data_IF_969708677835
#
_entry.id   IF_969708677835
#
_cell.length_a   1.000
_cell.length_b   1.000
_cell.length_c   1.000
_cell.angle_alpha   90.00
_cell.angle_beta   90.00
_cell.angle_gamma   90.00
#
_symmetry.space_group_name_H-M   'P 1'
#
loop_
_entity.id
_entity.type
_entity.pdbx_description
1 polymer ?
#
# COMPACT_ATOMS: atom_id res chain seq x y z
N UNK A 1 28.84 46.63 35.89
CA UNK A 1 28.48 46.21 34.61
C UNK A 1 28.44 44.48 34.82
N UNK A 2 27.27 44.17 34.57
CA UNK A 2 27.18 42.33 34.95
C UNK A 2 26.98 41.78 33.83
N UNK A 3 27.39 40.92 33.29
CA UNK A 3 26.92 40.38 32.30
C UNK A 3 25.83 39.22 32.29
N UNK A 4 24.99 39.37 31.89
CA UNK A 4 24.34 38.55 32.04
C UNK A 4 24.53 37.36 31.02
N UNK A 5 24.82 35.99 30.86
CA UNK A 5 24.85 35.00 30.17
C UNK A 5 23.25 34.54 29.93
N UNK A 6 23.07 34.34 28.85
CA UNK A 6 21.79 33.50 28.58
C UNK A 6 22.36 32.35 29.19
N UNK A 7 20.65 31.64 29.30
CA UNK A 7 21.03 30.16 29.39
C UNK A 7 21.17 29.16 27.98
N UNK A 8 22.15 28.25 28.01
CA UNK A 8 22.24 27.32 26.98
C UNK A 8 21.05 26.63 27.03
N UNK A 9 20.32 26.24 25.94
CA UNK A 9 19.14 25.38 25.62
C UNK A 9 20.17 24.32 25.10
N UNK A 10 20.39 23.10 25.86
CA UNK A 10 21.00 21.68 25.65
C UNK A 10 19.89 21.43 24.14
N UNK A 11 20.70 20.83 23.20
CA UNK A 11 19.91 20.34 22.00
C UNK A 11 19.10 19.11 22.56
N UNK A 12 17.90 18.83 22.42
CA UNK A 12 16.67 18.02 22.55
C UNK A 12 17.54 16.18 22.63
N UNK A 13 17.50 15.39 23.68
CA UNK A 13 18.17 14.40 23.99
C UNK A 13 17.48 13.38 22.40
N UNK A 14 18.58 13.21 21.98
CA UNK A 14 18.55 12.31 21.13
C UNK A 14 17.54 11.04 20.97
N UNK A 15 16.53 11.64 20.55
CA UNK A 15 15.29 10.30 20.64
C UNK A 15 15.73 9.13 20.18
N UNK A 16 15.93 7.63 20.90
CA UNK A 16 16.16 6.97 20.90
C UNK A 16 15.56 6.17 19.25
N UNK A 17 16.48 5.07 18.51
CA UNK A 17 16.66 5.34 17.08
C UNK A 17 15.71 4.30 16.98
N UNK A 18 14.61 4.91 15.86
CA UNK A 18 13.88 3.85 15.40
C UNK A 18 13.52 2.46 15.38
N UNK A 19 13.18 1.74 15.26
CA UNK A 19 13.08 0.10 15.14
C UNK A 19 11.87 -0.72 14.56
N UNK A 20 11.83 -1.43 13.84
CA UNK A 20 11.04 -1.79 13.66
C UNK A 20 10.25 -2.43 14.32
N UNK A 21 9.11 -2.57 14.86
CA UNK A 21 7.95 -3.33 15.33
C UNK A 21 8.56 -5.08 15.14
N UNK A 22 8.62 -5.92 16.13
CA UNK A 22 9.11 -7.16 15.71
C UNK A 22 7.68 -7.99 15.16
N UNK A 23 8.01 -8.81 14.68
CA UNK A 23 7.37 -9.90 13.69
C UNK A 23 6.09 -10.47 14.02
N UNK A 24 4.54 -10.63 14.36
CA UNK A 24 3.45 -11.05 15.10
C UNK A 24 2.51 -11.86 14.38
N UNK A 25 1.40 -12.68 15.17
CA UNK A 25 0.61 -13.65 14.68
C UNK A 25 -0.44 -13.22 15.06
N UNK A 26 -1.53 -13.13 14.27
CA UNK A 26 -2.87 -13.09 14.72
C UNK A 26 -3.42 -13.94 13.78
N UNK A 27 -4.66 -14.89 14.79
CA UNK A 27 -5.67 -15.76 13.88
C UNK A 27 -6.73 -14.86 13.99
N UNK A 28 -7.79 -14.54 13.05
CA UNK A 28 -8.79 -13.86 12.69
C UNK A 28 -10.01 -14.39 11.79
N UNK A 29 -11.07 -14.43 12.46
CA UNK A 29 -11.77 -15.15 11.34
C UNK A 29 -11.66 -16.52 10.63
N UNK A 30 -10.86 -17.47 11.54
CA UNK A 30 -10.11 -18.68 10.40
C UNK A 30 -9.31 -18.22 9.96
N UNK A 31 -8.62 -17.21 9.62
CA UNK A 31 -7.39 -17.07 8.72
C UNK A 31 -6.28 -16.72 9.93
N UNK A 32 -5.34 -17.17 9.66
CA UNK A 32 -3.70 -17.43 10.22
C UNK A 32 -3.14 -16.58 9.73
N UNK A 33 -2.66 -15.53 9.95
CA UNK A 33 -2.08 -14.34 9.43
C UNK A 33 -0.42 -13.96 10.09
N UNK A 34 0.11 -14.03 9.60
CA UNK A 34 1.51 -13.49 9.83
C UNK A 34 2.40 -11.63 9.97
N UNK A 35 2.90 -11.20 10.20
CA UNK A 35 2.30 -10.04 10.13
C UNK A 35 4.11 -10.10 9.94
N UNK A 36 5.14 -9.00 9.19
CA UNK A 36 6.23 -8.39 9.14
C UNK A 36 6.99 -7.30 8.54
N UNK A 37 7.00 -6.79 9.56
CA UNK A 37 6.86 -4.79 9.82
C UNK A 37 8.48 -4.73 9.06
N UNK A 38 9.35 -5.66 9.17
CA UNK A 38 10.86 -4.99 8.88
C UNK A 38 11.08 -5.47 7.33
N UNK A 39 12.18 -4.78 7.30
CA UNK A 39 12.31 -4.99 5.29
C UNK A 39 12.96 -6.27 5.09
N UNK A 40 14.40 -6.55 6.57
CA UNK A 40 15.04 -7.74 5.82
C UNK A 40 13.90 -8.91 6.34
N UNK A 41 13.03 -8.35 7.42
CA UNK A 41 11.22 -9.78 7.69
C UNK A 41 10.91 -10.30 6.60
N UNK A 42 10.53 -9.36 5.78
CA UNK A 42 9.54 -9.22 4.37
C UNK A 42 10.41 -9.86 3.70
N UNK A 43 12.08 -9.62 3.27
CA UNK A 43 12.45 -10.42 2.11
C UNK A 43 12.82 -11.92 2.20
N UNK A 44 13.12 -11.88 3.90
CA UNK A 44 13.44 -13.39 4.34
C UNK A 44 12.22 -13.98 4.13
N UNK A 45 11.39 -13.52 4.91
CA UNK A 45 9.86 -14.25 4.13
C UNK A 45 9.24 -14.48 2.77
N UNK A 46 9.86 -13.92 2.00
CA UNK A 46 9.95 -13.97 0.39
C UNK A 46 10.25 -14.80 0.02
N UNK A 47 11.56 -14.98 -0.15
CA UNK A 47 12.75 -16.06 -0.43
C UNK A 47 11.79 -17.71 0.46
N UNK A 48 12.00 -17.63 1.46
CA UNK A 48 11.19 -18.64 2.38
C UNK A 48 10.39 -19.24 1.72
N UNK A 49 9.53 -18.28 1.42
CA UNK A 49 7.75 -18.93 0.49
C UNK A 49 8.22 -19.52 -0.81
N UNK A 50 9.28 -19.05 -1.55
CA UNK A 50 9.67 -19.44 -3.00
C UNK A 50 10.47 -20.72 -2.40
N UNK A 51 10.91 -20.59 -1.46
CA UNK A 51 11.68 -22.41 -1.68
C UNK A 51 11.47 -23.39 -0.83
N UNK A 52 10.36 -23.11 -0.10
CA UNK A 52 9.38 -24.34 0.51
C UNK A 52 8.67 -24.98 -0.77
N UNK A 53 8.02 -23.40 -1.52
CA UNK A 53 7.44 -24.03 -2.71
C UNK A 53 6.96 -25.53 -3.57
N UNK A 54 6.16 -26.50 -3.73
CA UNK A 54 5.98 -27.65 -4.00
C UNK A 54 5.73 -28.00 -5.43
N UNK A 55 4.42 -27.09 -5.71
CA UNK A 55 3.57 -27.02 -6.91
C UNK A 55 3.51 -25.91 -7.75
N UNK A 56 3.10 -25.02 -6.97
CA UNK A 56 3.25 -23.65 -7.83
C UNK A 56 3.87 -22.13 -7.26
N UNK A 57 3.90 -21.68 -7.70
CA UNK A 57 4.33 -20.11 -7.20
C UNK A 57 3.67 -19.43 -8.12
N UNK A 58 2.60 -18.14 -7.83
CA UNK A 58 2.36 -17.13 -8.52
C UNK A 58 2.28 -15.15 -8.17
N UNK A 59 3.02 -15.12 -8.79
CA UNK A 59 3.36 -13.64 -8.26
C UNK A 59 3.02 -12.32 -8.81
N UNK A 60 2.58 -11.56 -8.63
CA UNK A 60 2.44 -9.99 -9.21
C UNK A 60 2.77 -8.68 -8.68
N UNK A 61 3.77 -7.68 -9.02
CA UNK A 61 4.36 -6.76 -8.82
C UNK A 61 4.62 -5.55 -9.01
N UNK A 62 4.25 -4.24 -8.76
CA UNK A 62 4.39 -3.55 -9.42
C UNK A 62 5.92 -2.68 -10.17
N UNK A 63 6.65 -2.74 -8.47
CA UNK A 63 8.13 -2.58 -8.88
C UNK A 63 8.88 -3.94 -8.89
N UNK A 64 9.77 -4.28 -9.90
CA UNK A 64 10.64 -4.88 -9.87
C UNK A 64 12.18 -4.77 -10.17
N UNK A 65 12.86 -4.51 -9.33
CA UNK A 65 14.64 -3.49 -10.23
C UNK A 65 15.83 -4.39 -10.34
N UNK A 66 16.63 -4.66 -11.15
CA UNK A 66 17.38 -5.31 -11.48
C UNK A 66 18.69 -4.72 -10.17
N UNK A 67 18.46 -5.40 -9.30
CA UNK A 67 19.59 -5.13 -7.71
C UNK A 67 19.49 -6.02 -7.13
N UNK A 68 20.17 -6.02 -6.22
CA UNK A 68 20.72 -7.23 -5.06
C UNK A 68 19.56 -8.43 -4.65
N UNK A 69 18.36 -7.07 -4.61
CA UNK A 69 17.28 -7.70 -3.91
C UNK A 69 16.25 -8.66 -5.00
N UNK A 70 16.09 -8.24 -6.64
CA UNK A 70 15.52 -8.25 -7.61
C UNK A 70 16.28 -9.71 -8.35
N UNK A 71 17.82 -9.90 -7.96
CA UNK A 71 18.44 -10.77 -8.27
C UNK A 71 18.41 -11.99 -7.59
N UNK A 72 18.49 -11.88 -6.32
CA UNK A 72 17.79 -12.91 -4.85
C UNK A 72 16.64 -13.63 -4.98
N UNK A 73 15.60 -12.37 -5.97
CA UNK A 73 14.65 -13.08 -5.91
C UNK A 73 14.21 -14.17 -6.94
N UNK A 74 15.02 -13.28 -8.27
CA UNK A 74 15.02 -14.27 -9.69
C UNK A 74 15.44 -15.31 -9.24
N UNK A 75 16.66 -15.89 -8.69
CA UNK A 75 16.99 -16.61 -8.58
C UNK A 75 16.61 -17.82 -7.62
N UNK A 76 16.20 -17.75 -6.71
CA UNK A 76 15.16 -17.76 -6.09
C UNK A 76 13.99 -18.67 -7.09
N UNK A 77 13.33 -17.78 -7.82
CA UNK A 77 12.23 -18.54 -8.48
C UNK A 77 12.66 -19.35 -10.04
N UNK A 78 13.86 -18.84 -10.09
CA UNK A 78 14.40 -20.21 -11.42
C UNK A 78 14.71 -21.24 -10.28
N UNK A 79 15.32 -21.61 -8.96
CA UNK A 79 15.50 -22.52 -8.75
C UNK A 79 14.31 -22.99 -8.43
N UNK A 80 13.29 -22.69 -7.72
CA UNK A 80 11.57 -23.29 -7.59
C UNK A 80 11.05 -23.79 -9.01
N UNK A 81 11.42 -22.92 -10.46
CA UNK A 81 11.05 -23.53 -11.76
C UNK A 81 11.96 -25.16 -11.86
N UNK A 82 13.05 -24.92 -11.82
CA UNK A 82 14.39 -26.49 -12.04
C UNK A 82 13.84 -27.27 -11.07
N UNK A 83 12.91 -27.05 -9.66
CA UNK A 83 12.72 -28.47 -8.42
C UNK A 83 11.31 -29.07 -9.56
N UNK A 84 10.47 -28.26 -10.80
CA UNK A 84 9.57 -28.51 -11.38
C UNK A 84 8.36 -27.84 -10.82
N UNK A 85 8.35 -27.17 -10.13
CA UNK A 85 7.02 -26.39 -9.05
C UNK A 85 6.85 -24.86 -10.66
N UNK A 86 5.20 -25.01 -10.84
CA UNK A 86 4.65 -23.82 -11.41
C UNK A 86 4.92 -22.72 -11.65
N UNK A 87 5.84 -21.90 -12.01
CA UNK A 87 6.35 -20.26 -11.50
C UNK A 87 5.52 -19.64 -12.39
N UNK A 88 4.75 -18.69 -12.05
CA UNK A 88 3.99 -17.67 -12.87
C UNK A 88 4.47 -16.24 -12.16
N UNK A 89 4.85 -15.12 -13.13
CA UNK A 89 5.43 -13.93 -12.93
C UNK A 89 4.68 -12.84 -13.48
N UNK A 90 4.41 -11.90 -12.97
CA UNK A 90 3.34 -10.85 -13.69
C UNK A 90 4.35 -9.21 -13.25
N UNK A 91 4.93 -8.79 -13.68
CA UNK A 91 5.36 -7.49 -13.22
C UNK A 91 4.85 -6.07 -14.06
N UNK A 92 4.35 -5.02 -13.10
CA UNK A 92 4.47 -4.03 -14.17
C UNK A 92 4.83 -3.03 -15.19
N UNK A 93 4.32 -3.19 -16.34
CA UNK A 93 5.29 -2.52 -17.61
C UNK A 93 5.85 -0.94 -17.66
N UNK A 94 5.07 -0.29 -16.44
CA UNK A 94 5.66 0.96 -16.03
C UNK A 94 6.85 0.96 -14.78
N UNK A 95 6.35 0.64 -13.99
CA UNK A 95 7.26 0.34 -12.89
C UNK A 95 8.22 -0.80 -12.22
N UNK A 96 8.11 -1.94 -13.21
CA UNK A 96 9.34 -2.50 -13.16
C UNK A 96 10.56 -2.03 -14.22
N UNK A 97 12.18 -2.32 -13.68
CA UNK A 97 13.12 -2.20 -14.60
C UNK A 97 13.58 -3.49 -15.10
N UNK A 98 12.79 -4.20 -15.16
CA UNK A 98 13.42 -5.36 -15.90
C UNK A 98 12.28 -5.76 -17.24
N UNK A 99 12.92 -6.67 -17.71
CA UNK A 99 12.27 -7.03 -19.02
C UNK A 99 12.38 -8.87 -19.56
N UNK A 100 12.05 -9.13 -20.41
CA UNK A 100 12.15 -10.76 -21.01
C UNK A 100 13.13 -11.50 -20.79
N UNK A 101 14.45 -10.20 -21.59
CA UNK A 101 15.79 -10.94 -21.17
C UNK A 101 16.32 -11.17 -20.07
N UNK A 102 15.94 -10.22 -18.56
CA UNK A 102 16.47 -11.03 -17.50
C UNK A 102 15.78 -11.62 -16.72
N UNK A 103 14.50 -12.23 -17.34
CA UNK A 103 13.83 -13.42 -16.88
C UNK A 103 14.05 -14.62 -18.05
N UNK A 104 15.23 -14.21 -18.89
CA UNK A 104 15.20 -15.67 -19.81
C UNK A 104 15.53 -16.78 -19.59
N UNK A 105 16.41 -17.13 -18.33
CA UNK A 105 16.63 -18.60 -17.36
C UNK A 105 15.14 -18.73 -16.51
N UNK A 106 14.49 -17.93 -16.15
CA UNK A 106 13.33 -18.70 -15.75
C UNK A 106 12.43 -19.48 -16.81
N UNK A 107 12.25 -18.52 -17.94
CA UNK A 107 11.31 -19.26 -19.11
C UNK A 107 12.04 -19.69 -19.85
N UNK A 108 13.55 -20.62 -19.79
CA UNK A 108 14.57 -22.21 -19.70
C UNK A 108 14.07 -22.89 -18.85
N UNK A 109 13.93 -22.43 -17.87
CA UNK A 109 13.81 -23.37 -16.40
C UNK A 109 12.06 -23.82 -16.67
N UNK A 110 11.05 -23.58 -17.72
CA UNK A 110 9.84 -23.13 -17.50
C UNK A 110 9.02 -22.43 -17.05
N UNK A 111 9.01 -21.82 -15.97
CA UNK A 111 8.75 -20.68 -15.88
C UNK A 111 7.86 -19.63 -16.16
N UNK A 112 6.97 -18.98 -16.53
CA UNK A 112 6.21 -18.21 -17.40
C UNK A 112 6.03 -16.57 -16.84
N UNK A 113 6.79 -15.64 -17.55
CA UNK A 113 6.79 -14.31 -17.28
C UNK A 113 6.28 -13.70 -18.47
N UNK A 114 5.19 -12.79 -17.55
CA UNK A 114 4.16 -11.62 -18.47
C UNK A 114 4.24 -10.36 -17.62
N UNK A 115 3.97 -9.24 -18.60
CA UNK A 115 4.36 -7.57 -18.38
C UNK A 115 3.05 -7.14 -18.10
N UNK A 116 2.35 -6.74 -17.28
CA UNK A 116 0.92 -6.12 -17.22
C UNK A 116 1.21 -4.54 -18.19
N UNK A 117 0.66 -4.43 -19.07
CA UNK A 117 0.66 -3.44 -19.79
C UNK A 117 -0.47 -3.24 -21.06
N UNK A 118 -0.75 -1.92 -21.11
CA UNK A 118 -1.22 -1.25 -22.60
C UNK A 118 -0.83 -1.94 -23.88
N UNK A 119 -1.44 -2.91 -24.31
CA UNK A 119 -1.41 -4.02 -25.32
C UNK A 119 -1.39 -2.91 -26.88
N UNK A 120 -2.07 -2.22 -26.95
CA UNK A 120 -1.98 -1.11 -28.00
C UNK A 120 -2.14 0.10 -27.54
N UNK A 121 -1.41 1.31 -28.28
CA UNK A 121 -1.25 2.66 -28.21
C UNK A 121 -2.19 3.77 -27.35
N UNK A 122 -3.15 2.61 -26.31
CA UNK A 122 -4.08 3.43 -25.71
C UNK A 122 -4.11 2.93 -24.69
N UNK A 123 -3.57 3.74 -23.91
CA UNK A 123 -3.30 4.82 -22.29
C UNK A 123 -2.47 3.68 -21.28
N UNK A 124 -1.36 4.50 -20.82
CA UNK A 124 -0.26 4.16 -20.02
C UNK A 124 -0.40 4.18 -18.66
N UNK A 125 -1.85 4.54 -18.03
CA UNK A 125 -2.36 5.17 -16.83
C UNK A 125 -2.96 4.22 -16.08
N UNK A 126 -3.38 2.71 -16.92
CA UNK A 126 -3.52 1.99 -15.21
C UNK A 126 -2.27 0.96 -14.99
N UNK A 127 -2.33 1.34 -13.95
CA UNK A 127 -0.94 0.22 -13.25
C UNK A 127 -1.53 -1.06 -12.16
N UNK A 128 -0.84 -2.21 -12.53
CA UNK A 128 -0.80 -3.39 -11.42
C UNK A 128 -0.09 -2.99 -10.12
N UNK A 129 -0.68 -2.67 -9.51
CA UNK A 129 -0.39 -1.60 -8.13
C UNK A 129 -0.42 -2.80 -6.87
N UNK A 130 -0.90 -4.13 -7.21
CA UNK A 130 -0.65 -5.10 -6.88
C UNK A 130 0.62 -5.72 -6.29
N UNK A 131 0.78 -6.23 -5.06
CA UNK A 131 1.67 -6.97 -4.36
C UNK A 131 1.36 -8.23 -3.84
N UNK A 132 1.04 -9.54 -4.91
CA UNK A 132 0.36 -10.82 -4.17
C UNK A 132 2.06 -11.55 -4.48
N UNK A 133 1.86 -12.43 -3.37
CA UNK A 133 3.38 -13.73 -3.89
C UNK A 133 1.73 -15.46 -2.97
N UNK A 134 2.04 -16.33 -3.88
CA UNK A 134 1.17 -17.11 -3.62
C UNK A 134 1.93 -18.54 -3.97
N UNK A 135 2.47 -19.01 -2.92
CA UNK A 135 2.57 -20.66 -2.58
C UNK A 135 1.73 -21.88 -2.82
N UNK A 136 2.28 -22.70 -3.27
CA UNK A 136 1.55 -23.78 -3.45
C UNK A 136 -0.54 -23.66 -3.26
N UNK A 137 -1.24 -22.54 -4.03
CA UNK A 137 -2.35 -22.29 -3.63
C UNK A 137 -2.97 -22.23 -2.18
N UNK A 138 -2.09 -22.25 -1.35
CA UNK A 138 -2.14 -22.40 0.22
C UNK A 138 -1.79 -20.81 1.30
N UNK A 139 -0.94 -20.19 0.95
CA UNK A 139 -0.19 -19.74 1.79
C UNK A 139 0.07 -18.40 0.42
N UNK A 140 -0.74 -17.17 0.85
CA UNK A 140 -0.27 -15.57 0.16
C UNK A 140 -0.03 -14.81 1.34
N UNK A 141 1.00 -14.45 0.57
CA UNK A 141 2.06 -13.05 1.04
C UNK A 141 1.51 -11.82 0.26
N UNK A 142 1.22 -10.52 1.27
CA UNK A 142 0.23 -9.69 0.65
C UNK A 142 1.39 -8.54 1.22
N UNK A 143 1.00 -6.83 0.96
CA UNK A 143 1.72 -6.44 1.50
C UNK A 143 1.41 -4.56 0.59
N UNK A 144 2.14 -3.37 0.94
CA UNK A 144 2.59 -2.21 0.22
C UNK A 144 3.54 -2.78 -0.61
N UNK A 145 4.81 -3.49 -0.03
CA UNK A 145 6.13 -3.73 -0.01
C UNK A 145 6.29 -4.41 -1.82
N UNK A 146 7.17 -3.27 -2.88
CA UNK A 146 7.88 -3.98 -4.07
C UNK A 146 9.09 -4.57 -4.19
N UNK A 147 9.49 -5.16 -5.06
CA UNK A 147 10.78 -6.04 -5.33
C UNK A 147 11.98 -5.15 -5.44
N UNK A 148 12.69 -4.60 -4.75
CA UNK A 148 13.52 -3.24 -5.18
C UNK A 148 14.37 -3.26 -3.64
N UNK A 149 15.54 -2.90 -3.57
CA UNK A 149 16.29 -2.49 -2.24
C UNK A 149 15.88 -1.63 -1.13
N UNK A 150 15.30 -0.63 -1.39
CA UNK A 150 14.86 0.36 -0.94
C UNK A 150 13.60 -0.19 0.29
N UNK A 151 13.05 -0.90 -0.42
CA UNK A 151 11.80 -2.13 0.19
C UNK A 151 12.64 -2.78 1.46
N UNK A 152 13.51 -3.43 1.35
CA UNK A 152 13.99 -4.27 2.43
C UNK A 152 15.35 -3.50 3.33
N UNK A 153 16.10 -2.39 2.82
CA UNK A 153 16.83 -1.35 3.61
C UNK A 153 16.35 -1.44 5.15
N UNK A 154 17.42 -1.00 5.94
CA UNK A 154 16.66 -1.10 7.34
C UNK A 154 16.43 0.97 7.49
N UNK A 155 16.14 1.37 8.64
CA UNK A 155 15.66 2.56 8.76
C UNK A 155 17.20 3.94 8.70
N UNK A 156 18.08 3.24 9.38
CA UNK A 156 19.15 4.08 9.05
C UNK A 156 19.22 4.03 7.82
N UNK A 157 19.05 3.72 7.11
CA UNK A 157 19.62 3.80 5.29
C UNK A 157 17.84 4.38 4.78
N UNK A 158 17.66 4.92 5.26
CA UNK A 158 15.96 5.49 4.89
C UNK A 158 15.09 4.57 3.85
N UNK A 159 15.10 3.43 4.20
CA UNK A 159 14.19 2.40 3.60
C UNK A 159 12.96 2.76 4.03
N UNK A 160 12.10 2.39 3.06
CA UNK A 160 10.61 1.88 3.33
C UNK A 160 10.16 0.98 4.39
N UNK A 161 9.17 1.68 5.12
CA UNK A 161 8.52 0.92 5.92
C UNK A 161 7.21 0.79 5.88
N UNK A 162 7.32 -0.65 5.62
CA UNK A 162 6.09 -1.40 5.04
C UNK A 162 5.60 -2.56 5.51
N UNK A 163 4.21 -2.73 5.72
CA UNK A 163 3.77 -4.10 6.39
C UNK A 163 3.64 -5.03 5.20
N UNK A 164 4.47 -6.19 5.21
CA UNK A 164 3.89 -7.43 4.59
C UNK A 164 3.36 -8.31 5.21
N UNK A 165 2.05 -9.06 5.11
CA UNK A 165 1.35 -10.30 5.73
C UNK A 165 1.63 -11.79 4.63
N UNK A 166 1.63 -12.26 5.82
CA UNK A 166 0.96 -14.02 4.73
C UNK A 166 -0.55 -14.53 5.53
N UNK A 167 -0.62 -14.78 4.93
CA UNK A 167 -2.22 -15.32 5.25
C UNK A 167 -2.35 -16.69 4.63
N UNK A 168 -2.92 -17.68 5.74
CA UNK A 168 -3.02 -18.90 5.26
C UNK A 168 -4.95 -19.24 5.93
N UNK A 169 -6.00 -19.74 4.95
CA UNK A 169 -7.26 -19.74 5.53
C UNK A 169 -7.92 -19.65 3.86
N UNK A 170 -9.64 -19.51 4.42
CA UNK A 170 -10.41 -19.24 3.20
C UNK A 170 -9.99 -17.89 2.07
N UNK A 171 -9.51 -17.38 2.39
CA UNK A 171 -9.16 -16.03 1.82
C UNK A 171 -8.33 -16.32 0.59
N UNK A 172 -7.33 -17.28 1.10
CA UNK A 172 -6.47 -17.70 -0.12
C UNK A 172 -6.78 -18.49 -1.43
N UNK A 173 -7.81 -19.00 -1.98
CA UNK A 173 -8.37 -19.02 -2.93
C UNK A 173 -9.17 -18.12 -3.23
N UNK A 174 -9.66 -17.25 -3.33
CA UNK A 174 -10.37 -16.04 -3.31
C UNK A 174 -8.61 -15.22 -4.48
N UNK A 175 -7.62 -14.84 -3.38
CA UNK A 175 -6.31 -14.46 -4.40
C UNK A 175 -5.82 -15.32 -5.38
N UNK A 176 -6.32 -16.49 -5.21
CA UNK A 176 -6.15 -17.46 -6.66
C UNK A 176 -6.38 -17.08 -7.91
N UNK A 177 -8.09 -17.00 -7.54
CA UNK A 177 -8.87 -16.69 -8.21
C UNK A 177 -8.72 -15.25 -8.99
N UNK A 178 -8.44 -14.43 -8.21
CA UNK A 178 -8.13 -12.83 -8.78
C UNK A 178 -6.70 -13.21 -9.67
N UNK A 179 -6.10 -13.59 -8.96
CA UNK A 179 -4.72 -13.79 -9.73
C UNK A 179 -4.57 -14.64 -10.97
N UNK A 180 -5.70 -15.55 -11.10
CA UNK A 180 -5.67 -16.49 -12.37
C UNK A 180 -6.81 -15.39 -13.19
N UNK A 181 -7.37 -14.29 -12.97
CA UNK A 181 -7.86 -13.40 -13.41
C UNK A 181 -7.16 -12.20 -14.19
N UNK A 182 -6.48 -11.97 -13.42
CA UNK A 182 -5.02 -11.00 -14.08
C UNK A 182 -4.06 -11.77 -15.16
N UNK A 183 -3.44 -13.02 -14.65
CA UNK A 183 -2.66 -13.48 -15.54
C UNK A 183 -3.28 -13.52 -16.74
N UNK A 184 -4.68 -14.33 -17.16
CA UNK A 184 -5.26 -14.44 -17.98
C UNK A 184 -5.42 -13.25 -18.95
N UNK A 185 -5.77 -11.86 -18.23
CA UNK A 185 -5.42 -10.81 -18.63
C UNK A 185 -4.46 -10.26 -19.49
N UNK A 186 -3.57 -10.49 -18.80
CA UNK A 186 -2.09 -10.07 -18.81
C UNK A 186 -1.29 -10.91 -20.52
N UNK A 187 -1.51 -11.81 -19.97
CA UNK A 187 -1.32 -13.27 -21.01
C UNK A 187 -1.48 -13.28 -22.70
N UNK A 188 -2.73 -12.37 -22.85
CA UNK A 188 -3.70 -12.23 -24.07
C UNK A 188 -3.12 -10.82 -24.87
N UNK A 189 -2.38 -10.89 -25.28
CA UNK A 189 -1.84 -9.71 -26.31
C UNK A 189 -2.63 -8.74 -26.82
N UNK A 190 -4.30 -9.24 -26.83
CA UNK A 190 -5.15 -8.40 -27.69
C UNK A 190 -6.14 -8.28 -26.77
N UNK A 191 -6.07 -8.49 -25.37
CA UNK A 191 -7.18 -7.97 -24.52
C UNK A 191 -7.04 -6.95 -24.24
N UNK A 192 -8.57 -6.53 -24.21
CA UNK A 192 -8.90 -4.82 -24.82
C UNK A 192 -9.25 -4.48 -23.18
N UNK A 193 -8.78 -3.13 -22.84
CA UNK A 193 -9.36 -2.79 -21.40
C UNK A 193 -10.07 -3.10 -20.93
N UNK A 194 -11.68 -2.70 -21.65
CA UNK A 194 -13.29 -3.06 -21.29
C UNK A 194 -13.13 -4.16 -20.63
N UNK A 195 -11.97 -5.52 -20.76
CA UNK A 195 -11.95 -6.94 -19.90
C UNK A 195 -11.59 -7.24 -18.74
N UNK A 196 -10.63 -6.40 -18.14
CA UNK A 196 -9.83 -6.26 -17.16
C UNK A 196 -10.87 -5.37 -16.19
N UNK A 197 -11.30 -4.13 -16.57
CA UNK A 197 -12.53 -3.06 -16.15
C UNK A 197 -13.82 -3.57 -16.09
N UNK A 198 -13.83 -4.61 -16.83
CA UNK A 198 -15.33 -5.82 -16.20
C UNK A 198 -15.25 -6.62 -15.02
N UNK A 199 -14.25 -7.24 -15.30
CA UNK A 199 -13.63 -8.41 -14.38
C UNK A 199 -13.67 -7.49 -12.66
N UNK A 200 -13.00 -6.25 -13.00
CA UNK A 200 -12.94 -5.67 -11.49
C UNK A 200 -14.26 -5.37 -11.27
N UNK A 201 -15.51 -4.69 -11.75
CA UNK A 201 -15.95 -4.38 -11.73
C UNK A 201 -17.79 -5.64 -11.13
N UNK A 202 -17.40 -6.34 -11.47
CA UNK A 202 -18.10 -7.63 -11.61
C UNK A 202 -17.32 -8.92 -10.48
N UNK A 203 -16.15 -8.53 -9.56
CA UNK A 203 -15.78 -8.78 -8.86
C UNK A 203 -16.68 -9.02 -7.47
N UNK A 204 -17.01 -10.61 -7.26
CA UNK A 204 -17.44 -10.53 -6.07
C UNK A 204 -16.59 -10.89 -4.35
N UNK A 205 -16.51 -9.59 -3.69
CA UNK A 205 -15.78 -9.60 -2.72
C UNK A 205 -15.98 -10.30 -1.48
N UNK A 206 -17.40 -11.01 -1.13
CA UNK A 206 -17.72 -11.77 -0.72
C UNK A 206 -17.98 -11.07 0.55
N UNK A 207 -18.78 -11.83 1.39
CA UNK A 207 -19.81 -11.47 2.53
C UNK A 207 -18.53 -11.00 3.91
N UNK A 208 -19.49 -10.29 4.34
CA UNK A 208 -18.53 -9.83 6.04
C UNK A 208 -18.07 -10.99 6.93
N UNK A 209 -17.24 -11.49 7.47
CA UNK A 209 -16.48 -10.77 8.36
C UNK A 209 -15.50 -10.87 7.18
N UNK A 210 -14.78 -11.83 6.19
CA UNK A 210 -13.82 -11.74 5.72
C UNK A 210 -13.93 -11.19 3.97
N UNK A 211 -13.05 -10.43 3.33
CA UNK A 211 -13.74 -10.13 2.17
C UNK A 211 -12.61 -9.55 1.60
N UNK A 212 -12.23 -9.98 0.42
CA UNK A 212 -11.11 -9.81 -0.92
C UNK A 212 -11.62 -8.59 -1.76
N UNK A 213 -10.97 -7.19 -1.69
CA UNK A 213 -11.70 -6.26 -2.04
C UNK A 213 -10.54 -6.08 -3.66
N UNK A 214 -10.98 -5.23 -4.48
CA UNK A 214 -9.95 -5.17 -5.81
C UNK A 214 -10.82 -3.85 -6.29
N UNK A 215 -9.46 -3.00 -6.54
CA UNK A 215 -9.62 -1.66 -6.75
C UNK A 215 -9.73 -1.42 -8.56
N UNK A 216 -9.63 -0.39 -9.19
CA UNK A 216 -9.54 -0.46 -10.35
C UNK A 216 -10.29 0.81 -11.09
N UNK A 217 -9.82 0.59 -12.24
CA UNK A 217 -10.67 1.85 -13.05
C UNK A 217 -12.41 1.19 -13.45
N UNK A 218 -13.23 1.68 -13.15
CA UNK A 218 -14.48 1.53 -13.00
C UNK A 218 -15.31 2.41 -13.86
N UNK A 219 -16.36 2.28 -14.74
CA UNK A 219 -17.27 3.70 -14.47
C UNK A 219 -17.84 3.93 -13.53
N UNK A 220 -18.33 2.59 -11.92
CA UNK A 220 -18.84 3.09 -10.88
C UNK A 220 -17.47 3.20 -9.50
N UNK A 221 -17.98 3.02 -8.38
CA UNK A 221 -16.85 2.46 -7.42
C UNK A 221 -16.91 0.67 -7.32
N UNK A 222 -15.26 0.77 -7.65
CA UNK A 222 -14.94 -0.42 -7.38
C UNK A 222 -14.97 -1.35 -5.98
N UNK A 223 -15.16 -2.99 -5.76
CA UNK A 223 -15.46 -3.01 -4.08
C UNK A 223 -14.42 -2.50 -3.39
N UNK A 224 -13.35 -2.07 -3.44
CA UNK A 224 -12.67 -1.55 -2.66
C UNK A 224 -12.96 -0.14 -2.17
N UNK A 225 -13.11 1.19 -3.29
CA UNK A 225 -14.02 2.24 -2.92
C UNK A 225 -15.20 2.13 -2.61
N UNK A 226 -16.13 1.49 -2.86
CA UNK A 226 -17.28 0.85 -2.29
C UNK A 226 -17.42 1.05 -0.96
N UNK A 227 -16.87 -0.75 -0.58
CA UNK A 227 -17.02 -0.74 1.16
C UNK A 227 -16.50 0.11 1.62
N UNK A 228 -14.79 0.57 1.90
CA UNK A 228 -13.89 1.81 2.31
C UNK A 228 -15.39 2.78 2.44
N UNK A 229 -15.61 3.12 1.48
CA UNK A 229 -16.88 4.76 1.28
C UNK A 229 -17.92 4.19 2.40
N UNK A 230 -18.66 3.16 1.94
CA UNK A 230 -19.61 2.70 3.00
C UNK A 230 -19.41 2.83 4.48
N UNK A 231 -18.27 2.21 4.64
CA UNK A 231 -18.10 1.67 6.21
C UNK A 231 -17.78 3.30 7.02
N UNK A 232 -17.15 4.28 6.67
CA UNK A 232 -16.86 5.36 6.61
C UNK A 232 -18.90 6.43 7.10
N UNK A 233 -19.64 5.69 6.35
CA UNK A 233 -20.54 6.38 6.86
C UNK A 233 -21.19 6.40 8.20
N UNK A 234 -20.48 5.39 9.08
CA UNK A 234 -21.33 4.71 10.36
C UNK A 234 -19.96 4.86 11.15
N UNK A 235 -18.59 5.09 10.83
CA UNK A 235 -17.24 4.72 11.72
C UNK A 235 -17.49 5.56 12.77
N UNK A 236 -16.72 4.94 13.56
CA UNK A 236 -16.75 6.23 15.49
C UNK A 236 -15.11 6.31 15.40
N UNK A 237 -14.22 4.97 15.19
CA UNK A 237 -12.91 5.41 15.89
C UNK A 237 -11.96 4.60 14.44
N UNK A 238 -11.30 5.46 14.07
CA UNK A 238 -10.41 5.59 12.59
C UNK A 238 -9.29 5.65 13.12
N UNK A 239 -8.02 4.92 12.92
CA UNK A 239 -6.55 4.41 12.60
C UNK A 239 -6.19 4.14 11.56
N UNK A 240 -4.97 5.09 11.06
CA UNK A 240 -4.63 5.03 9.45
C UNK A 240 -3.31 5.24 9.64
N UNK A 241 -2.27 4.50 8.95
CA UNK A 241 -0.83 4.86 8.14
C UNK A 241 -1.55 4.57 6.98
N UNK A 242 -0.32 5.84 6.44
CA UNK A 242 -1.00 5.92 4.95
C UNK A 242 0.10 6.03 4.12
N UNK A 243 1.10 5.89 3.24
CA UNK A 243 1.94 7.10 2.72
C UNK A 243 1.62 8.00 2.21
N UNK A 244 0.64 7.64 0.76
CA UNK A 244 -0.02 8.68 0.21
C UNK A 244 -1.47 9.02 0.62
N UNK A 245 -1.78 10.41 1.06
CA UNK A 245 -3.35 10.69 1.90
C UNK A 245 -3.52 12.01 1.16
N UNK A 246 -4.49 11.74 -0.23
CA UNK A 246 -5.01 12.41 -0.70
C UNK A 246 -6.56 12.51 -1.44
N UNK A 247 -7.46 11.63 -0.56
CA UNK A 247 -8.57 11.52 -0.85
C UNK A 247 -9.77 12.47 -1.65
N UNK A 248 -10.42 12.09 -2.53
CA UNK A 248 -11.46 12.23 -2.39
C UNK A 248 -12.38 12.71 -1.67
N UNK A 249 -12.97 14.23 -2.08
CA UNK A 249 -13.86 15.45 -0.84
C UNK A 249 -14.82 14.43 -0.17
N UNK A 250 -15.23 13.37 -0.96
CA UNK A 250 -16.51 12.65 -0.33
C UNK A 250 -15.83 12.10 1.50
N UNK A 251 -14.56 11.20 0.63
CA UNK A 251 -14.35 10.52 2.12
C UNK A 251 -13.10 11.23 2.82
N UNK A 252 -12.77 12.44 2.66
CA UNK A 252 -12.03 13.65 3.59
C UNK A 252 -13.41 14.13 4.72
N UNK A 253 -14.73 14.44 4.05
CA UNK A 253 -15.88 14.92 4.63
C UNK A 253 -16.16 13.29 6.03
N UNK A 254 -16.26 12.28 5.43
CA UNK A 254 -16.20 11.30 6.46
C UNK A 254 -15.75 11.12 7.22
N UNK A 255 -14.05 11.40 7.04
CA UNK A 255 -13.30 11.19 8.18
C UNK A 255 -13.06 12.56 9.09
N UNK A 256 -13.81 13.52 8.59
CA UNK A 256 -13.97 14.72 9.18
C UNK A 256 -14.87 14.36 10.20
N UNK A 257 -15.81 13.88 9.49
CA UNK A 257 -17.00 13.34 10.69
C UNK A 257 -16.88 12.33 11.80
N UNK A 258 -15.73 11.53 11.29
CA UNK A 258 -15.67 10.78 12.13
C UNK A 258 -14.57 11.05 13.40
N UNK A 259 -13.96 12.10 13.07
CA UNK A 259 -13.05 12.69 13.70
C UNK A 259 -13.76 14.07 14.79
N UNK A 260 -14.70 14.48 13.91
CA UNK A 260 -15.94 15.56 15.10
C UNK A 260 -16.99 14.52 15.98
N UNK A 261 -16.78 13.05 16.08
CA UNK A 261 -17.88 12.64 16.74
C UNK A 261 -17.42 11.66 17.52
N UNK A 262 -15.96 10.87 17.18
CA UNK A 262 -15.54 10.11 17.68
C UNK A 262 -13.90 10.00 17.81
N UNK A 263 -13.10 9.00 17.36
CA UNK A 263 -11.54 9.62 17.61
C UNK A 263 -11.10 9.35 15.96
N UNK A 264 -10.27 9.98 15.96
CA UNK A 264 -9.48 9.47 14.76
C UNK A 264 -7.77 9.83 14.94
N UNK A 265 -7.12 8.95 14.15
CA UNK A 265 -5.34 8.78 14.39
C UNK A 265 -4.90 8.81 13.51
N UNK A 266 -4.08 9.27 12.30
CA UNK A 266 -3.06 9.63 11.48
C UNK A 266 -1.98 9.11 11.33
N UNK A 267 -1.42 8.54 10.80
CA UNK A 267 0.03 8.17 10.86
C UNK A 267 0.16 8.71 8.95
N UNK A 268 1.30 9.30 8.98
CA UNK A 268 1.65 9.84 7.96
C UNK A 268 2.62 9.76 7.75
N UNK A 269 2.97 9.78 6.47
CA UNK A 269 4.89 10.29 5.98
C UNK A 269 5.28 11.65 6.06
N UNK A 270 6.25 11.74 6.98
CA UNK A 270 7.59 12.77 6.91
C UNK A 270 8.12 12.38 5.63
N UNK A 271 8.73 11.57 5.24
CA UNK A 271 9.58 11.44 4.16
C UNK A 271 9.11 10.73 3.45
N UNK A 272 9.36 11.07 2.13
CA UNK A 272 8.74 10.70 0.71
C UNK A 272 10.10 10.91 -0.52
N UNK A 273 9.83 10.05 -1.69
CA UNK A 273 9.97 10.16 -2.63
C UNK A 273 9.71 10.99 -3.55
N UNK A 274 8.71 11.43 -3.25
CA UNK A 274 7.81 12.50 -4.17
C UNK A 274 7.14 13.58 -3.06
N UNK A 275 8.12 14.93 -3.11
CA UNK A 275 7.46 16.21 -1.86
C UNK A 275 6.21 16.50 -2.43
N UNK A 276 5.44 16.09 -3.76
CA UNK A 276 4.31 16.85 -3.70
C UNK A 276 3.38 15.82 -3.34
N UNK A 277 3.62 14.66 -2.78
CA UNK A 277 2.25 14.56 -1.77
C UNK A 277 1.77 14.32 -0.87
N UNK A 278 3.22 14.58 0.04
CA UNK A 278 3.76 15.57 1.29
C UNK A 278 2.49 16.37 1.06
N UNK A 279 3.15 17.63 0.06
CA UNK A 279 2.42 18.58 0.24
C UNK A 279 0.98 18.48 0.11
N UNK A 280 0.35 17.81 -0.69
CA UNK A 280 -1.36 17.54 -0.94
C UNK A 280 -1.84 16.82 0.28
N UNK A 281 -0.66 16.19 0.94
CA UNK A 281 -1.66 15.95 2.64
C UNK A 281 -1.31 17.01 3.73
N UNK A 282 -0.47 18.06 3.76
CA UNK A 282 -0.35 18.90 4.29
C UNK A 282 -1.62 19.89 4.19
N UNK A 283 -1.99 20.31 2.83
CA UNK A 283 -3.16 20.93 2.45
C UNK A 283 -4.38 20.62 3.26
N UNK A 284 -4.77 19.24 3.48
CA UNK A 284 -5.66 18.87 4.42
C UNK A 284 -5.61 18.47 5.49
N UNK A 285 -4.43 19.13 6.23
CA UNK A 285 -4.68 19.08 8.05
C UNK A 285 -5.41 20.02 8.55
N UNK A 286 -5.76 21.28 7.94
CA UNK A 286 -6.49 22.25 8.35
C UNK A 286 -7.67 21.67 8.67
N UNK A 287 -8.44 21.11 7.92
CA UNK A 287 -9.46 20.72 7.68
C UNK A 287 -9.59 19.59 8.57
N UNK A 288 -8.71 18.99 8.89
CA UNK A 288 -8.89 17.55 10.04
C UNK A 288 -8.37 18.16 11.37
N UNK A 289 -7.70 19.00 12.10
CA UNK A 289 -7.00 19.22 13.01
C UNK A 289 -8.59 19.91 13.70
N UNK A 290 -9.17 20.88 12.45
CA UNK A 290 -10.17 21.36 13.01
C UNK A 290 -11.60 20.71 13.23
N UNK A 291 -11.73 19.07 12.87
CA UNK A 291 -12.55 18.33 13.38
C UNK A 291 -12.05 17.25 14.67
N UNK A 292 -11.16 17.84 15.16
CA UNK A 292 -10.24 16.73 16.03
C UNK A 292 -9.49 16.06 15.78
N UNK A 293 -9.20 15.80 14.49
CA UNK A 293 -8.15 14.09 13.93
C UNK A 293 -6.77 14.39 14.56
N UNK A 294 -6.29 13.67 15.11
CA UNK A 294 -4.56 13.51 15.68
C UNK A 294 -4.26 13.52 14.57
N UNK A 295 -2.67 13.90 13.90
CA UNK A 295 -1.72 13.78 13.04
C UNK A 295 -0.83 13.89 13.62
N UNK A 296 0.18 12.54 12.98
CA UNK A 296 1.67 12.36 13.08
C UNK A 296 2.14 12.42 11.84
N UNK A 297 2.96 12.71 11.74
CA UNK A 297 4.32 12.99 10.68
C UNK A 297 5.47 11.54 11.08
N UNK A 298 5.00 10.49 10.43
CA UNK A 298 6.56 9.69 10.15
C UNK A 298 7.96 10.31 10.34
N UNK A 299 8.94 10.20 11.06
CA UNK A 299 10.00 11.04 10.35
C UNK A 299 11.19 9.93 10.75
N UNK A 300 11.62 8.89 11.20
CA UNK A 300 13.06 8.00 10.78
C UNK A 300 13.08 7.89 9.43
N UNK A 301 12.23 7.48 8.75
CA UNK A 301 12.71 7.11 7.24
C UNK A 301 11.09 6.76 6.73
N UNK A 302 11.49 6.46 5.11
CA UNK A 302 10.52 6.21 4.15
C UNK A 302 9.09 5.57 4.51
N UNK A 303 7.94 6.24 4.20
CA UNK A 303 6.86 5.27 5.41
C UNK A 303 5.90 4.84 4.09
N UNK A 304 5.67 3.52 3.91
CA UNK A 304 4.84 2.94 2.90
C UNK A 304 3.91 2.21 3.41
N UNK A 305 3.71 2.24 4.40
CA UNK A 305 2.40 0.66 5.31
C UNK A 305 0.87 1.58 4.76
N UNK A 306 0.29 0.86 4.25
CA UNK A 306 -1.22 0.89 3.92
C UNK A 306 -2.28 -0.14 4.54
N UNK A 307 -2.38 0.92 6.28
CA UNK A 307 -3.14 0.28 6.80
C UNK A 307 -4.34 1.05 7.48
N UNK A 308 -5.76 0.41 7.39
CA UNK A 308 -6.75 0.88 7.65
C UNK A 308 -7.57 0.58 9.07
N UNK A 309 -7.62 1.04 10.02
CA UNK A 309 -8.91 0.14 11.14
C UNK A 309 -10.00 0.84 11.48
N UNK A 310 -10.83 0.59 10.98
CA UNK A 310 -11.88 1.13 11.23
C UNK A 310 -13.42 0.62 12.51
N UNK A 311 -13.40 1.20 12.92
CA UNK A 311 -13.86 0.39 14.06
C UNK A 311 -13.43 -1.27 14.34
N UNK A 312 -13.96 -2.02 14.24
CA UNK A 312 -13.50 -3.48 14.32
C UNK A 312 -12.85 -3.87 12.91
N UNK A 313 -13.37 -3.34 11.58
CA UNK A 313 -12.53 -3.14 10.57
C UNK A 313 -11.44 -3.15 9.93
N UNK A 314 -10.14 -4.38 9.82
CA UNK A 314 -9.14 -3.96 9.26
C UNK A 314 -9.47 -4.03 7.91
N UNK A 315 -8.51 -2.82 7.39
CA UNK A 315 -8.27 -2.89 5.65
C UNK A 315 -6.52 -2.64 5.60
N UNK A 316 -5.99 -3.95 5.25
CA UNK A 316 -4.69 -4.24 4.62
C UNK A 316 -4.55 -3.96 3.09
N UNK A 317 -3.34 -4.34 2.74
CA UNK A 317 -3.21 -4.19 1.41
C UNK A 317 -2.60 -3.44 0.33
N UNK A 318 -2.23 -3.70 -0.89
CA UNK A 318 -1.52 -2.46 -1.73
C UNK A 318 -2.00 -1.10 -1.98
N UNK A 319 -3.09 -0.76 -1.27
CA UNK A 319 -4.02 0.79 -1.87
C UNK A 319 -3.72 1.50 -0.97
N UNK A 320 -2.95 2.83 -1.53
CA UNK A 320 -2.72 3.90 -0.59
C UNK A 320 -4.16 4.63 -0.51
N UNK A 321 -4.17 6.03 0.29
CA UNK A 321 -5.27 5.98 0.52
C UNK A 321 -5.61 7.85 -0.33
N UNK A 322 -5.88 7.52 -1.51
CA UNK A 322 -5.37 8.75 -2.32
C UNK A 322 -6.26 8.41 -3.76
N UNK A 323 -6.52 9.37 -4.66
CA UNK A 323 -7.43 9.23 -5.61
C UNK A 323 -7.12 8.30 -6.42
N UNK A 324 -5.61 7.94 -6.93
CA UNK A 324 -5.16 7.16 -7.68
C UNK A 324 -5.28 5.32 -7.26
N UNK A 325 -5.09 5.20 -6.34
CA UNK A 325 -5.53 3.70 -5.36
C UNK A 325 -6.92 3.83 -5.44
N UNK A 326 -7.75 4.80 -4.91
CA UNK A 326 -9.42 4.83 -4.68
C UNK A 326 -10.16 4.10 -6.51
N UNK A 327 -9.64 4.93 -7.53
CA UNK A 327 -10.33 4.76 -8.60
C UNK A 327 -9.58 4.40 -9.94
N UNK A 328 -8.46 3.97 -10.23
CA UNK A 328 -7.60 4.20 -11.33
C UNK A 328 -6.81 2.91 -11.15
N UNK A 329 -5.92 2.64 -10.58
CA UNK A 329 -4.57 1.74 -10.05
C UNK A 329 -5.54 0.06 -9.51
N UNK A 330 -5.34 -0.95 -10.60
CA UNK A 330 -5.18 -1.60 -9.45
C UNK A 330 -4.64 -2.62 -8.20
N UNK A 331 -5.55 -2.59 -7.61
CA UNK A 331 -5.58 -2.42 -5.95
C UNK A 331 -6.05 -3.84 -5.49
N UNK A 332 -5.14 -4.55 -4.68
CA UNK A 332 -5.80 -5.83 -3.93
C UNK A 332 -5.95 -5.28 -2.18
N UNK A 333 -6.71 -5.38 -1.84
CA UNK A 333 -7.12 -4.91 0.07
C UNK A 333 -7.76 -6.16 0.58
N UNK A 334 -7.66 -6.74 1.56
CA UNK A 334 -7.91 -7.18 2.54
C UNK A 334 -8.84 -6.53 3.72
N UNK A 335 -9.99 -7.14 3.91
CA UNK A 335 -11.04 -6.67 4.85
C UNK A 335 -11.32 -7.84 5.50
N UNK A 336 -11.20 -7.60 6.87
CA UNK A 336 -11.40 -8.53 8.04
C UNK A 336 -11.79 -7.45 8.93
N UNK A 337 -13.29 -8.09 9.56
CA UNK A 337 -14.04 -8.04 10.91
C UNK A 337 -13.92 -8.64 11.81
N UNK A 338 -12.89 -8.12 12.81
CA UNK A 338 -12.28 -8.55 13.87
C UNK A 338 -11.94 -8.12 14.89
N UNK A 339 -12.10 -8.43 15.77
CA UNK A 339 -11.90 -7.04 17.50
C UNK A 339 -10.37 -7.13 17.64
N UNK A 340 -10.16 -8.82 18.25
CA UNK A 340 -9.12 -8.59 18.43
C UNK A 340 -7.93 -8.45 17.28
N UNK A 341 -8.31 -8.39 16.15
CA UNK A 341 -7.21 -8.42 14.74
C UNK A 341 -7.15 -6.07 14.93
N UNK A 342 -8.47 -5.57 14.77
CA UNK A 342 -8.49 -4.55 14.94
C UNK A 342 -7.60 -3.66 16.21
N UNK A 343 -7.81 -4.29 17.69
CA UNK A 343 -6.95 -4.18 18.77
C UNK A 343 -5.43 -3.93 18.59
N UNK A 344 -4.82 -5.56 17.84
CA UNK A 344 -3.85 -5.45 17.94
C UNK A 344 -3.05 -4.92 16.47
N UNK A 345 -3.61 -4.04 15.39
CA UNK A 345 -3.45 -3.10 14.55
C UNK A 345 -3.56 -2.27 15.24
N UNK A 346 -4.40 -1.37 15.77
CA UNK A 346 -4.32 -0.14 16.48
C UNK A 346 -2.82 -0.10 17.84
N UNK A 347 -2.65 -1.00 18.37
CA UNK A 347 -1.51 -1.38 19.00
C UNK A 347 -0.38 -0.73 17.86
N UNK A 348 -0.24 -1.87 16.72
CA UNK A 348 0.91 -1.64 15.82
C UNK A 348 0.49 -0.06 15.31
N UNK A 349 -0.37 0.62 15.19
CA UNK A 349 -0.17 2.14 14.82
C UNK A 349 0.31 3.33 15.91
N UNK A 350 0.03 2.85 16.89
CA UNK A 350 0.20 3.01 18.34
C UNK A 350 2.47 3.22 18.26
N UNK A 351 2.48 2.02 17.99
CA UNK A 351 4.42 1.90 17.99
C UNK A 351 5.43 2.99 16.89
N UNK A 352 4.37 3.34 16.15
CA UNK A 352 4.36 4.38 14.99
C UNK A 352 4.81 5.76 15.64
N UNK A 353 3.94 6.16 16.64
CA UNK A 353 3.26 7.52 17.15
C UNK A 353 4.77 7.84 17.75
N UNK A 354 5.56 7.41 18.73
CA UNK A 354 6.77 7.62 19.78
C UNK A 354 7.63 8.57 18.50
N UNK A 355 8.08 7.72 17.49
CA UNK A 355 8.58 7.94 16.08
C UNK A 355 8.46 9.45 15.27
N UNK A 356 7.09 9.71 15.54
CA UNK A 356 6.66 10.88 14.44
C UNK A 356 6.41 12.16 15.34
N UNK A 357 6.55 13.22 14.55
CA UNK A 357 5.76 14.31 14.86
C UNK A 357 4.55 14.83 14.71
N UNK A 358 4.09 14.99 16.23
CA UNK A 358 2.20 15.14 16.08
C UNK A 358 2.26 16.71 15.59
N UNK A 359 1.34 16.67 14.56
CA UNK A 359 1.21 18.07 14.34
C UNK A 359 0.00 18.51 15.03
N UNK A 360 0.37 19.38 15.57
CA UNK A 360 -0.47 20.10 16.34
C UNK A 360 -1.31 21.77 15.95
N UNK A 361 -2.37 21.85 16.64
CA UNK A 361 -3.28 23.27 15.56
C UNK A 361 -2.02 24.38 15.43
N UNK A 362 -1.02 24.86 16.72
CA UNK A 362 0.02 25.82 17.16
C UNK A 362 0.76 25.27 15.79
N UNK A 363 1.77 24.35 15.85
CA UNK A 363 2.60 23.66 14.84
C UNK A 363 2.23 24.01 12.87
N UNK A 364 1.28 23.71 13.39
CA UNK A 364 0.48 23.72 11.89
C UNK A 364 0.66 25.41 11.12
N UNK A 365 0.16 26.03 11.98
CA UNK A 365 -0.27 27.16 11.95
C UNK A 365 1.11 28.36 11.58
N UNK A 366 2.11 27.29 12.54
CA UNK A 366 3.49 28.53 12.33
C UNK A 366 4.01 27.81 10.51
N UNK A 367 4.22 26.53 10.51
CA UNK A 367 4.43 26.25 9.33
C UNK A 367 3.49 26.80 7.56
N UNK A 368 2.35 26.62 8.14
CA UNK A 368 1.30 27.15 7.16
C UNK A 368 1.34 28.80 6.39
N UNK A 369 2.59 29.08 6.64
CA UNK A 369 2.54 30.72 5.53
C UNK A 369 1.64 30.03 4.79
N UNK A 370 1.22 31.76 3.93
CA UNK A 370 0.78 31.85 2.79
C UNK A 370 0.98 31.29 1.32
N UNK A 371 2.74 31.31 1.17
CA UNK A 371 3.60 30.82 0.18
C UNK A 371 3.29 29.24 0.38
N UNK A 372 3.78 28.19 1.50
CA UNK A 372 3.57 27.17 1.95
C UNK A 372 2.03 26.59 1.59
N UNK A 373 1.43 27.58 1.83
CA UNK A 373 -0.28 27.21 1.57
C UNK A 373 -0.84 26.88 0.17
N UNK A 374 -0.10 27.66 -0.37
CA UNK A 374 -0.58 27.74 -2.16
C UNK A 374 0.18 26.56 -2.62
N UNK A 375 1.90 26.40 -2.43
CA UNK A 375 2.40 25.48 -2.77
C UNK A 375 1.83 23.98 -2.51
N UNK A 376 0.83 23.96 -1.05
CA UNK A 376 0.58 22.53 -0.71
C UNK A 376 -1.01 22.51 -1.76
N UNK A 377 -1.70 23.50 -1.75
CA UNK A 377 -2.92 23.57 -2.41
C UNK A 377 -2.52 23.39 -3.80
N UNK A 378 -1.72 23.59 -4.35
CA UNK A 378 -1.05 23.54 -6.08
C UNK A 378 -1.03 21.82 -5.95
N UNK A 379 0.24 21.49 -5.28
CA UNK A 379 0.40 19.72 -5.24
C UNK A 379 -0.68 19.34 -4.58
N UNK A 380 -1.92 19.48 -4.23
CA UNK A 380 -3.36 19.14 -4.45
C UNK A 380 -3.85 18.95 -5.25
N UNK A 381 -4.11 20.08 -6.06
CA UNK A 381 -4.59 19.94 -7.32
C UNK A 381 -3.91 19.45 -8.37
N UNK A 382 -2.56 18.90 -8.45
CA UNK A 382 -1.71 18.47 -9.98
C UNK A 382 -1.90 16.78 -9.11
N UNK A 383 -1.68 16.20 -8.42
CA UNK A 383 -2.21 14.80 -7.46
C UNK A 383 -3.61 14.69 -8.02
N UNK A 384 -4.35 15.18 -6.99
CA UNK A 384 -5.93 14.89 -6.82
C UNK A 384 -6.42 14.96 -8.01
N UNK A 385 -6.81 16.08 -8.45
CA UNK A 385 -7.38 16.19 -10.20
C UNK A 385 -6.63 16.78 -11.02
N UNK A 386 -5.34 17.07 -11.88
CA UNK A 386 -4.72 16.93 -12.91
C UNK A 386 -4.52 15.35 -13.28
N UNK A 387 -3.69 14.82 -12.42
CA UNK A 387 -3.25 13.19 -12.79
C UNK A 387 -4.87 12.62 -12.41
N UNK A 388 -5.53 12.36 -11.87
CA UNK A 388 -6.62 11.84 -11.56
C UNK A 388 -7.66 12.06 -13.19
N UNK A 389 -8.21 13.81 -13.58
CA UNK A 389 -8.96 13.68 -14.66
C UNK A 389 -7.87 13.45 -16.11
N UNK A 390 -7.13 13.45 -16.14
CA UNK A 390 -6.03 13.02 -17.00
C UNK A 390 -5.87 11.80 -17.31
N UNK A 391 -5.74 10.74 -16.16
CA UNK A 391 -5.75 8.99 -15.92
C UNK A 391 -6.77 9.04 -16.08
N UNK A 392 -8.13 9.28 -15.13
CA UNK A 392 -9.48 9.44 -15.89
C UNK A 392 -9.73 9.10 -17.47
N UNK A 393 -10.08 10.65 -17.83
CA UNK A 393 -10.35 10.49 -19.55
C UNK A 393 -9.54 9.60 -19.99
N UNK A 394 -8.05 9.29 -20.01
CA UNK A 394 -7.29 8.49 -21.05
C UNK A 394 -7.83 7.09 -20.45
N UNK A 395 -8.24 6.57 -19.59
CA UNK A 395 -8.37 5.36 -18.79
C UNK A 395 -10.19 5.05 -19.37
N UNK A 396 -11.10 5.68 -19.55
CA UNK A 396 -12.17 5.76 -19.95
C UNK A 396 -12.79 6.24 -21.34
N UNK A 397 -12.00 6.86 -21.89
CA UNK A 397 -11.87 7.03 -23.67
C UNK A 397 -13.55 7.63 -23.42
N UNK A 398 -12.76 9.04 -22.47
CA UNK A 398 -14.11 9.99 -22.67
C UNK A 398 -13.42 11.37 -23.01
#
# INVERSE_FOLDING_TARGET
>A
MESTAAPSESPPEAASPYRDPEPFQVTAQGQEMCFFPSGSGRLERLIKLLDEAQTSLKLAFYIYADDGCGGRVRDALVAAARRGVAVSLIVDGFGAGVDDAYFAELKDAGGHFCIFGPKWKSNPFIRNHQKIAIADERVALLGGFNIEEDYFAPPEENGWRDLAFTVEGSLVPRVVEWYGQLEQWTSDPHAPLRNIRRRVRQWDRGLPPVQLLIGGPTGRLSSWAWTVTRDMIHGTKLDMITAYFSPAMLLLRRIRRIAAKGQTTLVLAGKSDNPATIGASRSLYRRLLRSGARIYEFQPCKLHTKLIVLDDAVYLGSANFDVRSLYINLEIVVRIEDRALADRMRAFVAEHIPASLEVTPALYREWATPWKRLRWSLSWFLVTVVDYTVSRKLNLGL
#
